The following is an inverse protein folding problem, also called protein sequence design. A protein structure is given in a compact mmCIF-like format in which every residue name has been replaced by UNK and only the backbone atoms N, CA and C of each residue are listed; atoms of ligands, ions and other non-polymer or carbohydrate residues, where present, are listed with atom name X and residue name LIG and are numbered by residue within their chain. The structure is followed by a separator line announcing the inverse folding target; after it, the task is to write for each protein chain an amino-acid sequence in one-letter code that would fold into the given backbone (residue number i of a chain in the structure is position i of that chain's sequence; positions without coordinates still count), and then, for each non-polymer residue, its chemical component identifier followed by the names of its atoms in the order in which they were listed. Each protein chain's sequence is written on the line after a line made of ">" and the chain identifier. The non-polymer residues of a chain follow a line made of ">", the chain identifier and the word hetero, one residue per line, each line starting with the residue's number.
data_IF_527971453827
#
_entry.id   IF_527971453827
#
_cell.length_a   1.000
_cell.length_b   1.000
_cell.length_c   1.000
_cell.angle_alpha   90.00
_cell.angle_beta   90.00
_cell.angle_gamma   90.00
#
_symmetry.space_group_name_H-M   'P 1'
#
loop_
_entity.id
_entity.type
_entity.pdbx_description
1 polymer ?
#
# COMPACT_ATOMS: atom_id res chain seq x y z
N UNK A 1 -0.05 27.29 9.25
CA UNK A 1 -0.41 27.45 7.85
C UNK A 1 -2.27 26.96 7.94
N UNK A 2 -3.13 27.54 7.14
CA UNK A 2 -4.49 26.90 7.71
C UNK A 2 -4.95 25.75 6.74
N UNK A 3 -5.52 25.22 6.80
CA UNK A 3 -6.38 24.28 6.49
C UNK A 3 -6.80 24.27 4.42
N UNK A 4 -7.24 25.62 4.69
CA UNK A 4 -7.85 25.88 3.26
C UNK A 4 -6.04 26.12 2.41
N UNK A 5 -5.34 27.22 2.90
CA UNK A 5 -3.92 26.92 1.95
C UNK A 5 -3.59 25.87 2.06
N UNK A 6 -3.34 25.09 2.51
CA UNK A 6 -2.99 23.37 2.30
C UNK A 6 -3.67 22.49 1.05
N UNK A 7 -5.47 22.98 1.33
CA UNK A 7 -5.87 22.38 0.10
C UNK A 7 -5.52 23.03 -1.40
N UNK A 8 -5.51 24.36 -1.19
CA UNK A 8 -5.25 25.63 -2.10
C UNK A 8 -4.03 24.62 -2.25
N UNK A 9 -2.78 24.70 -1.86
CA UNK A 9 -1.41 24.32 -2.99
C UNK A 9 -1.70 22.85 -3.59
N UNK A 10 -2.60 21.88 -2.55
CA UNK A 10 -2.64 20.56 -3.41
C UNK A 10 -3.10 20.55 -4.73
N UNK A 11 -4.84 21.46 -4.70
CA UNK A 11 -5.09 21.93 -5.78
C UNK A 11 -4.34 22.11 -7.02
N UNK A 12 -3.61 23.61 -6.04
CA UNK A 12 -2.83 24.03 -7.50
C UNK A 12 -2.01 23.21 -8.00
N UNK A 13 -0.89 22.17 -7.32
CA UNK A 13 -0.03 21.37 -8.13
C UNK A 13 -0.94 20.21 -8.96
N UNK A 14 -2.13 19.65 -8.63
CA UNK A 14 -3.15 18.60 -9.33
C UNK A 14 -3.72 19.11 -10.57
N UNK A 15 -3.95 20.69 -10.74
CA UNK A 15 -4.22 21.39 -12.22
C UNK A 15 -3.07 21.26 -12.77
N UNK A 16 -2.18 21.71 -12.69
CA UNK A 16 -1.20 22.29 -13.04
C UNK A 16 -0.45 20.73 -13.88
N UNK A 17 -0.34 19.64 -12.68
CA UNK A 17 -0.17 18.21 -13.20
C UNK A 17 -1.00 17.50 -14.53
N UNK A 18 -2.49 18.30 -14.47
CA UNK A 18 -3.71 17.78 -15.25
C UNK A 18 -3.18 18.68 -16.49
N UNK A 19 -3.21 20.08 -16.59
CA UNK A 19 -2.95 20.87 -17.91
C UNK A 19 -1.84 20.52 -18.36
N UNK A 20 -0.62 20.55 -17.75
CA UNK A 20 0.37 19.46 -18.43
C UNK A 20 0.54 17.90 -19.07
N UNK A 21 -0.56 16.87 -18.58
CA UNK A 21 -1.01 15.91 -18.69
C UNK A 21 -1.89 15.93 -19.99
N UNK A 22 -3.03 16.92 -19.86
CA UNK A 22 -3.57 17.54 -21.26
C UNK A 22 -2.96 17.87 -22.61
N UNK A 23 -1.57 18.86 -22.23
CA UNK A 23 -1.29 19.79 -23.40
C UNK A 23 0.11 18.76 -23.58
N UNK A 24 0.53 17.66 -23.08
CA UNK A 24 1.31 16.98 -23.34
C UNK A 24 1.38 15.21 -23.30
N UNK A 25 0.07 14.72 -23.14
CA UNK A 25 -0.31 13.62 -22.82
C UNK A 25 -0.57 13.15 -23.94
N UNK A 26 -0.16 11.56 -23.86
CA UNK A 26 0.09 10.62 -25.07
C UNK A 26 -1.39 10.74 -26.16
N UNK A 27 -1.68 10.84 -27.56
CA UNK A 27 -2.83 11.44 -28.28
C UNK A 27 -3.87 10.16 -27.88
N UNK A 28 -4.87 11.00 -27.20
CA UNK A 28 -6.24 9.46 -26.91
C UNK A 28 -6.40 8.72 -28.05
N UNK A 29 -5.94 7.64 -28.20
CA UNK A 29 -6.43 6.79 -29.63
C UNK A 29 -7.64 6.18 -29.21
N UNK A 30 -8.53 6.82 -30.15
CA UNK A 30 -10.01 6.42 -29.27
C UNK A 30 -10.33 5.59 -29.34
N UNK A 31 -10.74 4.36 -28.30
CA UNK A 31 -11.07 3.15 -28.39
C UNK A 31 -12.94 3.53 -29.03
N UNK A 32 -13.18 3.04 -30.30
CA UNK A 32 -14.46 3.28 -31.07
C UNK A 32 -15.86 3.02 -29.70
N UNK A 33 -16.38 4.00 -30.14
CA UNK A 33 -17.58 4.50 -29.14
C UNK A 33 -18.34 3.36 -28.86
N UNK A 34 -17.80 2.43 -27.59
CA UNK A 34 -18.70 1.14 -26.86
C UNK A 34 -19.93 2.43 -26.34
N UNK A 35 -21.32 1.25 -26.71
CA UNK A 35 -22.34 1.48 -26.44
C UNK A 35 -22.81 1.67 -25.09
N UNK A 36 -22.64 2.59 -24.13
CA UNK A 36 -23.32 2.65 -22.89
C UNK A 36 -24.30 1.36 -21.88
N UNK A 37 -24.63 0.42 -23.22
CA UNK A 37 -25.89 -0.22 -22.63
C UNK A 37 -25.33 -1.55 -22.40
N UNK A 38 -25.01 -1.93 -22.75
CA UNK A 38 -24.57 -3.09 -23.05
C UNK A 38 -22.95 -3.67 -22.09
N UNK A 39 -22.44 -2.59 -21.41
CA UNK A 39 -21.37 -2.87 -20.90
C UNK A 39 -21.59 -3.68 -19.73
N UNK A 40 -22.28 -3.73 -18.63
CA UNK A 40 -22.25 -5.03 -17.19
C UNK A 40 -21.66 -6.26 -17.43
N UNK A 41 -22.92 -7.00 -18.81
CA UNK A 41 -22.92 -8.18 -19.16
C UNK A 41 -21.25 -8.60 -19.34
N UNK A 42 -20.58 -7.45 -20.56
CA UNK A 42 -19.75 -7.42 -21.11
C UNK A 42 -18.24 -7.31 -19.74
N UNK A 43 -18.20 -6.42 -18.98
CA UNK A 43 -17.25 -6.48 -17.64
C UNK A 43 -17.55 -7.84 -17.09
N UNK A 44 -18.31 -8.39 -16.65
CA UNK A 44 -18.76 -9.60 -16.02
C UNK A 44 -17.62 -10.82 -16.33
N UNK A 45 -17.95 -10.56 -18.44
CA UNK A 45 -17.01 -11.77 -18.97
C UNK A 45 -16.02 -11.73 -19.05
N UNK A 46 -15.39 -10.15 -18.59
CA UNK A 46 -13.89 -9.54 -19.26
C UNK A 46 -13.19 -9.88 -17.54
N UNK A 47 -14.12 -9.39 -16.46
CA UNK A 47 -13.26 -10.25 -15.35
C UNK A 47 -12.69 -11.52 -14.64
N UNK A 48 -14.21 -12.07 -15.47
CA UNK A 48 -14.10 -13.70 -15.66
C UNK A 48 -12.87 -14.28 -16.42
N UNK A 49 -12.20 -13.72 -17.68
CA UNK A 49 -11.55 -13.79 -18.21
C UNK A 49 -10.05 -13.56 -17.71
N UNK A 50 -9.88 -12.38 -16.58
CA UNK A 50 -9.00 -12.44 -16.01
C UNK A 50 -9.01 -13.18 -14.96
N UNK A 51 -9.26 -13.80 -13.89
CA UNK A 51 -9.05 -14.85 -13.09
C UNK A 51 -8.17 -16.21 -13.46
N UNK A 52 -7.32 -15.72 -14.26
CA UNK A 52 -5.94 -16.49 -14.66
C UNK A 52 -5.62 -17.08 -13.44
N UNK A 53 -4.56 -18.38 -13.66
CA UNK A 53 -3.89 -18.79 -11.67
C UNK A 53 -2.77 -17.39 -11.53
N UNK A 54 -2.38 -16.70 -12.74
CA UNK A 54 -1.41 -15.32 -12.65
C UNK A 54 -1.56 -14.59 -11.70
N UNK A 55 -3.16 -14.51 -12.61
CA UNK A 55 -3.70 -13.08 -12.22
C UNK A 55 -4.35 -13.03 -10.34
N UNK A 56 -5.03 -14.40 -10.61
CA UNK A 56 -5.65 -14.79 -8.89
C UNK A 56 -4.26 -14.71 -7.63
N UNK A 57 -2.45 -15.18 -8.27
CA UNK A 57 -1.61 -14.89 -7.47
C UNK A 57 -1.72 -13.09 -7.19
N UNK A 58 -1.57 -12.73 -8.34
CA UNK A 58 -1.64 -11.57 -8.17
C UNK A 58 -2.72 -10.70 -7.36
N UNK A 59 -3.72 -11.23 -7.15
CA UNK A 59 -5.03 -10.70 -6.40
C UNK A 59 -4.63 -11.13 -4.97
N UNK A 60 -4.63 -12.40 -4.49
CA UNK A 60 -3.95 -12.66 -3.59
C UNK A 60 -2.64 -12.15 -3.34
N UNK A 61 -1.67 -11.67 -3.63
CA UNK A 61 -0.78 -10.69 -3.23
C UNK A 61 -1.26 -9.13 -2.67
N UNK A 62 -2.38 -8.65 -3.40
CA UNK A 62 -2.86 -7.43 -3.29
C UNK A 62 -3.35 -7.44 -2.07
N UNK A 63 -4.40 -8.51 -1.59
CA UNK A 63 -5.16 -9.01 -0.62
C UNK A 63 -4.37 -8.90 0.65
N UNK A 64 -3.58 -9.91 0.53
CA UNK A 64 -2.37 -10.11 1.95
C UNK A 64 -1.37 -8.46 2.24
N UNK A 65 -1.51 -7.78 1.10
CA UNK A 65 -0.68 -6.75 1.33
C UNK A 65 -1.47 -6.20 2.11
N UNK A 66 -2.75 -5.62 1.72
CA UNK A 66 -3.69 -4.14 1.81
C UNK A 66 -4.10 -4.80 3.22
N UNK A 67 -4.18 -6.32 3.74
CA UNK A 67 -4.54 -6.45 4.94
C UNK A 67 -3.23 -6.54 6.26
N UNK A 68 -2.37 -6.43 5.64
CA UNK A 68 -1.33 -6.38 7.08
C UNK A 68 -0.74 -4.64 7.02
N UNK A 69 -0.68 -3.75 5.50
CA UNK A 69 -0.57 -2.28 5.84
C UNK A 69 -1.57 -1.76 6.24
N UNK A 70 -3.26 -1.62 6.12
CA UNK A 70 -4.29 -1.59 6.76
C UNK A 70 -4.15 -1.17 8.12
N UNK A 71 -3.99 -2.62 8.29
CA UNK A 71 -4.55 -3.51 9.79
C UNK A 71 -2.77 -2.30 10.85
N UNK A 72 -2.19 -2.15 10.20
CA UNK A 72 -1.30 -1.45 11.01
C UNK A 72 -1.21 0.48 10.93
N UNK A 73 -1.10 0.72 10.01
CA UNK A 73 -1.40 2.16 9.37
C UNK A 73 -2.24 3.18 10.74
N UNK A 74 -3.12 1.97 10.42
CA UNK A 74 -4.74 2.84 11.35
C UNK A 74 -4.44 2.84 12.55
N UNK A 75 -3.65 1.71 13.34
CA UNK A 75 -3.01 2.18 14.72
C UNK A 75 -1.94 2.71 15.58
N UNK A 76 -1.05 2.84 14.19
CA UNK A 76 0.34 3.45 14.43
C UNK A 76 -0.12 5.17 15.56
N UNK A 77 -0.82 6.02 15.22
CA UNK A 77 -1.08 7.08 15.92
C UNK A 77 -1.55 7.00 17.26
N UNK A 78 -2.23 5.49 17.71
CA UNK A 78 -3.14 5.06 18.66
C UNK A 78 -2.05 4.81 19.53
N UNK A 79 -0.92 4.04 19.00
CA UNK A 79 -0.11 3.05 19.62
C UNK A 79 1.14 4.35 20.35
N UNK A 80 1.37 4.98 19.49
CA UNK A 80 2.08 6.01 19.84
C UNK A 80 1.78 7.44 20.75
N UNK A 81 0.59 7.23 21.02
CA UNK A 81 -0.20 7.92 22.47
C UNK A 81 -0.06 6.69 23.38
N UNK A 82 -0.38 5.30 23.35
CA UNK A 82 -0.02 4.65 24.52
C UNK A 82 0.93 4.19 25.14
N UNK A 83 2.13 4.79 24.07
CA UNK A 83 3.30 4.55 24.79
C UNK A 83 4.00 5.86 25.48
N UNK A 84 3.58 6.78 24.86
CA UNK A 84 3.79 8.21 25.56
C UNK A 84 5.51 8.49 24.89
N UNK A 85 6.05 8.30 23.84
CA UNK A 85 7.34 8.21 23.58
C UNK A 85 7.69 9.32 23.43
N UNK A 86 7.22 10.64 23.14
CA UNK A 86 7.78 11.73 22.39
C UNK A 86 7.00 12.75 22.76
N UNK A 87 7.35 13.57 23.49
CA UNK A 87 6.36 15.02 23.51
C UNK A 87 6.19 15.72 22.40
N UNK A 88 5.17 16.36 22.50
CA UNK A 88 4.86 17.46 21.57
C UNK A 88 5.89 18.55 21.21
N UNK A 89 5.75 19.19 19.84
CA UNK A 89 6.71 19.51 19.04
C UNK A 89 5.84 21.24 19.19
N UNK A 90 6.58 22.12 19.68
CA UNK A 90 5.91 23.28 19.29
C UNK A 90 5.89 24.04 17.86
N UNK A 91 5.22 23.94 17.30
CA UNK A 91 4.83 24.41 15.97
C UNK A 91 4.38 25.95 15.55
N UNK A 92 4.99 27.10 15.93
CA UNK A 92 4.18 28.27 15.85
C UNK A 92 3.09 28.62 16.95
N UNK A 93 3.76 28.33 18.43
CA UNK A 93 3.12 28.39 19.48
C UNK A 93 1.77 27.32 19.43
N UNK A 94 1.66 26.50 18.71
CA UNK A 94 0.43 25.20 19.04
C UNK A 94 1.94 24.08 19.63
N UNK A 95 1.20 23.25 20.32
CA UNK A 95 2.22 21.94 20.72
C UNK A 95 1.14 20.86 19.67
N UNK A 96 2.11 20.18 18.74
CA UNK A 96 1.30 19.28 18.12
C UNK A 96 2.09 18.09 18.08
N UNK A 97 1.37 16.98 18.57
CA UNK A 97 1.47 15.78 19.20
C UNK A 97 1.71 14.96 17.77
N UNK A 98 2.88 13.74 18.48
CA UNK A 98 3.20 12.88 16.90
C UNK A 98 2.28 12.30 16.35
N UNK A 99 0.95 11.70 16.90
CA UNK A 99 -0.10 11.36 15.88
C UNK A 99 -0.55 11.88 14.96
N UNK A 100 -0.36 13.10 15.11
CA UNK A 100 -0.70 14.09 14.03
C UNK A 100 0.01 14.21 12.53
N UNK A 101 1.14 13.88 12.85
CA UNK A 101 2.29 14.30 11.91
C UNK A 101 3.29 12.89 11.43
N UNK A 102 3.29 12.11 12.52
CA UNK A 102 3.71 10.75 12.15
C UNK A 102 3.25 9.80 10.70
N UNK A 103 2.28 10.16 10.36
CA UNK A 103 1.49 9.65 9.14
C UNK A 103 2.27 10.22 7.52
N UNK A 104 2.43 11.61 7.71
CA UNK A 104 3.04 12.37 6.87
C UNK A 104 4.71 12.11 6.99
N UNK A 105 4.82 11.88 8.09
CA UNK A 105 6.36 11.78 8.16
C UNK A 105 6.88 10.27 7.50
N UNK A 106 5.90 9.36 7.37
CA UNK A 106 5.70 8.24 7.32
C UNK A 106 5.96 7.78 5.55
N UNK A 107 4.77 8.67 4.92
CA UNK A 107 4.33 8.52 3.41
C UNK A 107 5.94 9.71 2.95
N UNK A 108 6.78 10.79 3.79
CA UNK A 108 7.44 11.73 3.20
C UNK A 108 8.79 10.42 3.04
N UNK A 109 8.89 9.48 3.78
CA UNK A 109 10.20 8.62 3.93
C UNK A 109 9.92 7.66 2.56
N UNK A 110 8.43 7.44 3.11
CA UNK A 110 8.27 5.97 1.56
C UNK A 110 8.66 6.20 0.12
N UNK A 111 8.73 7.80 0.48
CA UNK A 111 9.10 8.33 -1.33
C UNK A 111 10.28 7.65 -1.38
N UNK A 112 11.47 7.49 -0.81
CA UNK A 112 12.34 7.04 -0.87
C UNK A 112 12.63 4.93 -1.27
N UNK A 113 11.50 4.87 -0.16
CA UNK A 113 10.79 3.57 -0.74
C UNK A 113 10.33 2.85 -2.58
N UNK A 114 9.49 3.89 -2.91
CA UNK A 114 9.27 4.28 -4.20
C UNK A 114 10.40 4.04 -5.28
N UNK A 115 11.44 4.57 -4.93
CA UNK A 115 12.89 5.03 -5.84
C UNK A 115 13.14 3.65 -5.60
N UNK A 116 13.67 2.97 -4.57
CA UNK A 116 14.61 1.75 -4.35
C UNK A 116 13.52 0.56 -5.02
N UNK A 117 12.44 0.76 -5.23
CA UNK A 117 11.10 -0.62 -5.52
C UNK A 117 11.29 -0.20 -6.84
N UNK A 118 11.08 0.53 -7.46
CA UNK A 118 11.62 0.56 -8.77
C UNK A 118 12.97 0.00 -9.93
N UNK A 119 13.99 0.85 -8.72
CA UNK A 119 14.86 0.00 -9.05
C UNK A 119 15.48 -1.35 -8.42
N UNK A 120 15.01 -1.75 -7.96
CA UNK A 120 15.01 -3.24 -7.47
C UNK A 120 14.24 -4.36 -8.07
N UNK A 121 13.23 -4.09 -8.49
CA UNK A 121 12.40 -4.27 -9.92
C UNK A 121 13.02 -4.93 -11.06
N UNK A 122 13.37 -3.14 -11.68
CA UNK A 122 14.48 -3.53 -13.00
C UNK A 122 15.70 -4.19 -13.05
N UNK A 123 16.56 -4.41 -11.86
CA UNK A 123 17.23 -5.38 -11.94
C UNK A 123 17.47 -6.73 -11.22
N UNK A 124 16.47 -6.91 -10.16
CA UNK A 124 16.63 -8.90 -9.81
C UNK A 124 14.87 -9.06 -10.15
N UNK A 125 15.15 -10.18 -10.07
CA UNK A 125 13.78 -11.16 -10.32
C UNK A 125 12.55 -10.27 -9.70
N UNK A 126 11.43 -10.27 -9.83
CA UNK A 126 10.20 -9.54 -9.03
C UNK A 126 9.97 -10.66 -7.93
N UNK A 127 10.07 -11.66 -8.15
CA UNK A 127 9.40 -12.88 -7.04
C UNK A 127 10.05 -12.54 -5.73
N UNK A 128 11.52 -13.05 -6.50
CA UNK A 128 12.80 -12.72 -5.30
C UNK A 128 12.70 -11.32 -4.51
N UNK A 129 12.52 -10.53 -5.25
CA UNK A 129 12.56 -8.72 -4.53
C UNK A 129 11.41 -8.71 -3.75
N UNK A 130 10.31 -9.10 -3.94
CA UNK A 130 8.52 -9.22 -3.16
C UNK A 130 9.31 -10.26 -2.12
N UNK A 131 9.25 -11.21 -2.31
CA UNK A 131 10.04 -12.41 -1.21
C UNK A 131 10.64 -11.87 -0.16
N UNK A 132 11.68 -11.13 -0.74
CA UNK A 132 12.86 -10.45 0.42
C UNK A 132 12.29 -9.47 1.10
N UNK A 133 11.11 -8.62 0.37
CA UNK A 133 10.87 -7.53 0.89
C UNK A 133 9.38 -7.81 1.79
N UNK A 134 8.66 -8.97 1.82
CA UNK A 134 7.68 -9.76 2.63
C UNK A 134 8.43 -10.03 3.89
N UNK A 135 9.20 -10.42 3.52
CA UNK A 135 10.50 -10.97 4.82
C UNK A 135 10.50 -10.12 5.70
N UNK A 136 11.20 -8.80 5.13
CA UNK A 136 11.56 -7.91 6.10
C UNK A 136 10.26 -6.92 6.91
N UNK A 137 9.00 -7.37 5.96
CA UNK A 137 8.33 -6.35 6.86
C UNK A 137 7.53 -7.11 7.56
N UNK A 138 7.48 -8.91 7.84
CA UNK A 138 7.11 -9.72 8.89
C UNK A 138 7.80 -8.88 10.04
N UNK A 139 9.24 -9.00 9.39
CA UNK A 139 10.78 -8.04 10.72
C UNK A 139 10.23 -7.04 11.53
N UNK A 140 9.75 -5.88 10.47
CA UNK A 140 9.29 -4.29 10.61
C UNK A 140 8.00 -4.34 11.33
N UNK A 141 7.19 -5.78 11.37
CA UNK A 141 6.09 -5.22 12.06
C UNK A 141 6.06 -6.06 13.26
N UNK A 142 7.13 -7.16 13.59
CA UNK A 142 7.01 -7.53 14.85
C UNK A 142 7.98 -6.54 15.48
N UNK A 143 8.92 -5.60 15.20
CA UNK A 143 9.85 -4.88 15.69
C UNK A 143 9.31 -3.76 15.97
N UNK A 144 7.65 -3.22 15.30
CA UNK A 144 7.22 -1.80 15.59
C UNK A 144 6.59 -2.20 16.91
N UNK A 145 5.65 -3.45 17.32
CA UNK A 145 5.40 -3.90 18.91
C UNK A 145 6.46 -4.10 19.60
N UNK A 146 7.63 -3.74 19.41
CA UNK A 146 8.81 -4.15 20.38
C UNK A 146 9.70 -2.97 20.84
N UNK A 147 9.18 -1.86 20.34
CA UNK A 147 9.81 -0.37 20.34
C UNK A 147 9.24 0.32 20.84
N UNK A 148 10.01 1.68 21.67
CA UNK A 148 9.75 3.32 22.02
C UNK A 148 10.13 3.64 21.84
N UNK A 149 10.19 4.88 21.95
CA UNK A 149 10.93 6.13 21.86
C UNK A 149 11.32 6.78 20.87
N UNK A 150 12.99 7.08 20.01
CA UNK A 150 12.98 7.43 18.68
C UNK A 150 13.21 6.18 18.33
N UNK A 151 13.10 4.88 18.84
CA UNK A 151 13.15 3.36 17.78
C UNK A 151 12.00 2.90 17.60
N UNK A 152 11.01 3.44 18.17
CA UNK A 152 9.49 3.25 17.42
C UNK A 152 9.20 4.36 16.13
N UNK A 153 9.68 5.49 15.97
CA UNK A 153 10.15 6.45 14.71
C UNK A 153 11.11 5.63 13.66
N UNK A 154 12.26 5.23 13.91
CA UNK A 154 12.99 4.35 13.15
C UNK A 154 12.11 3.22 12.64
N UNK A 155 11.20 2.20 13.52
CA UNK A 155 10.54 1.21 13.28
C UNK A 155 9.36 1.55 12.12
N UNK A 156 8.79 2.79 12.44
CA UNK A 156 7.80 3.48 11.34
C UNK A 156 8.06 3.77 10.33
N UNK A 157 9.74 4.24 10.13
CA UNK A 157 10.36 4.81 8.94
C UNK A 157 10.46 3.91 8.63
N UNK A 158 11.21 2.35 8.86
CA UNK A 158 11.32 1.68 8.13
C UNK A 158 10.01 1.10 7.60
N UNK A 159 8.71 0.85 7.84
CA UNK A 159 7.43 0.27 7.46
C UNK A 159 7.15 0.99 6.41
N UNK A 160 7.24 2.63 6.61
CA UNK A 160 7.21 3.35 5.46
C UNK A 160 7.62 2.58 4.24
N UNK A 161 9.03 2.96 4.33
CA UNK A 161 9.92 2.46 3.14
C UNK A 161 9.36 1.93 2.94
N UNK A 162 9.48 0.18 3.76
CA UNK A 162 9.12 -1.16 3.50
C UNK A 162 8.11 -1.18 2.48
N UNK A 163 7.10 -0.27 3.03
CA UNK A 163 5.73 -1.05 2.50
C UNK A 163 5.81 0.03 0.87
N UNK A 164 6.31 1.26 0.54
CA UNK A 164 6.64 1.91 -0.22
C UNK A 164 7.41 1.36 -1.63
N UNK A 165 8.49 0.54 -1.00
CA UNK A 165 8.97 -0.12 -1.89
C UNK A 165 8.18 -1.77 -2.84
N UNK A 166 7.39 -2.07 -1.95
CA UNK A 166 6.37 -2.80 -3.09
C UNK A 166 5.22 -2.32 -3.82
N UNK A 167 5.14 -1.22 -3.98
CA UNK A 167 4.36 -0.59 -4.77
C UNK A 167 4.40 -0.52 -6.31
N UNK A 168 5.76 0.34 -6.66
CA UNK A 168 6.34 0.19 -7.95
C UNK A 168 5.79 -1.74 -8.72
N UNK A 169 6.85 -2.73 -7.78
CA UNK A 169 6.42 -3.74 -8.12
C UNK A 169 5.38 -4.73 -8.51
N UNK A 170 4.25 -4.12 -7.37
CA UNK A 170 3.19 -5.13 -7.41
C UNK A 170 2.54 -4.08 -8.67
N UNK A 171 2.48 -2.80 -9.23
CA UNK A 171 2.31 -2.61 -10.26
C UNK A 171 2.67 -2.97 -11.39
N UNK A 172 4.02 -2.92 -11.77
CA UNK A 172 4.97 -3.99 -12.74
C UNK A 172 4.01 -5.84 -12.69
N UNK A 173 4.08 -6.25 -11.84
CA UNK A 173 3.20 -7.34 -11.74
C UNK A 173 2.01 -7.79 -12.05
N UNK A 174 0.97 -6.31 -12.28
CA UNK A 174 -0.21 -6.57 -13.00
C UNK A 174 0.07 -6.52 -14.28
N UNK A 175 0.98 -5.51 -14.32
CA UNK A 175 1.08 -5.38 -15.86
C UNK A 175 1.73 -6.47 -16.87
N UNK A 176 2.26 -7.38 -15.86
CA UNK A 176 3.10 -9.04 -16.67
C UNK A 176 1.53 -9.74 -16.40
N UNK A 177 1.29 -9.75 -15.97
CA UNK A 177 -0.42 -10.45 -16.03
C UNK A 177 -1.28 -10.26 -17.17
N UNK A 178 -1.05 -8.98 -17.40
CA UNK A 178 -2.72 -8.30 -18.53
C UNK A 178 -2.12 -7.74 -19.88
N UNK A 179 -3.18 -8.13 -19.99
CA UNK A 179 -3.23 -7.37 -21.93
C UNK A 179 -3.17 -5.94 -21.73
N UNK A 180 -3.02 -4.96 -22.48
CA UNK A 180 -2.89 -3.53 -22.65
C UNK A 180 -4.49 -3.27 -22.47
N UNK A 181 -5.50 -3.77 -23.11
CA UNK A 181 -6.98 -3.93 -23.41
C UNK A 181 -7.77 -4.01 -21.75
N UNK A 182 -7.10 -5.17 -21.29
CA UNK A 182 -7.68 -5.14 -20.00
C UNK A 182 -6.93 -4.53 -18.47
N UNK A 183 -5.77 -4.05 -18.89
CA UNK A 183 -4.80 -3.16 -17.22
C UNK A 183 -5.62 -2.85 -16.71
N UNK A 184 -6.49 -1.60 -17.08
CA UNK A 184 -7.52 -0.54 -16.10
C UNK A 184 -8.66 -1.54 -15.33
N UNK A 185 -9.06 -2.40 -15.91
CA UNK A 185 -9.71 -3.43 -15.26
C UNK A 185 -8.93 -4.28 -13.77
N UNK A 186 -7.87 -4.42 -14.64
CA UNK A 186 -7.16 -5.39 -13.81
C UNK A 186 -6.81 -4.61 -12.60
N UNK A 187 -6.23 -3.23 -12.84
CA UNK A 187 -5.94 -2.56 -11.43
C UNK A 187 -7.01 -1.88 -10.98
N UNK A 188 -8.31 -1.90 -11.25
CA UNK A 188 -9.30 -2.10 -10.43
C UNK A 188 -9.66 -3.04 -9.45
N UNK A 189 -9.65 -4.17 -9.99
CA UNK A 189 -10.27 -5.56 -9.46
C UNK A 189 -8.96 -5.96 -8.32
N UNK A 190 -7.64 -5.29 -8.84
CA UNK A 190 -6.43 -5.40 -7.65
C UNK A 190 -6.44 -4.42 -6.73
N UNK A 191 -7.14 -2.93 -6.91
CA UNK A 191 -7.64 -2.50 -5.97
C UNK A 191 -8.37 -2.49 -4.81
N UNK A 192 -9.41 -3.11 -5.46
CA UNK A 192 -10.45 -3.65 -4.52
C UNK A 192 -10.49 -5.00 -3.64
N UNK A 193 -9.58 -5.91 -4.12
CA UNK A 193 -8.78 -6.73 -3.46
C UNK A 193 -7.59 -6.47 -2.53
N UNK A 194 -6.82 -5.28 -2.50
CA UNK A 194 -6.06 -4.73 -2.08
C UNK A 194 -6.48 -3.86 -0.68
N UNK A 195 -6.80 -2.62 -1.22
CA UNK A 195 -7.21 -1.51 -0.62
C UNK A 195 -8.64 -1.66 -0.16
N UNK A 196 -9.72 -1.89 -0.54
CA UNK A 196 -10.61 -2.31 0.09
C UNK A 196 -11.02 -3.37 0.58
N UNK A 197 -11.30 -5.23 -0.02
CA UNK A 197 -11.70 -6.10 0.78
C UNK A 197 -9.75 -6.22 1.92
N UNK A 198 -9.10 -6.16 1.68
CA UNK A 198 -7.81 -6.71 2.37
C UNK A 198 -7.82 -5.80 3.69
N UNK A 199 -7.61 -4.19 2.92
CA UNK A 199 -7.65 -3.14 3.60
C UNK A 199 -8.75 -3.26 4.96
N UNK A 200 -10.24 -4.06 4.60
CA UNK A 200 -11.40 -3.89 5.84
C UNK A 200 -10.98 -5.20 6.21
N UNK A 201 -10.17 -6.27 6.02
CA UNK A 201 -10.10 -7.07 7.17
C UNK A 201 -9.09 -6.97 7.98
N UNK A 202 -7.98 -6.21 7.44
CA UNK A 202 -6.66 -5.49 8.22
C UNK A 202 -7.52 -4.65 9.39
N UNK A 203 -8.00 -3.91 8.90
CA UNK A 203 -8.08 -2.69 10.37
C UNK A 203 -9.45 -3.57 11.19
N UNK A 204 -10.46 -4.56 10.81
CA UNK A 204 -11.18 -5.14 11.55
C UNK A 204 -10.12 -5.75 12.33
N UNK A 205 -9.65 -6.89 11.79
CA UNK A 205 -8.54 -8.12 12.44
C UNK A 205 -7.85 -7.08 13.52
N UNK A 206 -7.14 -6.07 13.32
CA UNK A 206 -6.40 -5.41 14.23
C UNK A 206 -7.12 -4.97 15.35
N UNK A 207 -7.95 -4.48 14.89
CA UNK A 207 -8.93 -3.57 15.77
C UNK A 207 -9.39 -4.76 17.05
N UNK A 208 -10.30 -5.64 16.28
CA UNK A 208 -10.34 -6.67 17.28
C UNK A 208 -9.23 -7.12 18.30
N UNK A 209 -7.95 -7.57 17.58
CA UNK A 209 -6.59 -7.92 18.24
C UNK A 209 -6.41 -7.16 19.36
N UNK A 210 -6.60 -5.46 18.86
CA UNK A 210 -5.92 -4.41 19.82
C UNK A 210 -7.04 -4.46 21.15
N UNK A 211 -8.49 -4.39 20.94
CA UNK A 211 -9.48 -4.59 22.35
C UNK A 211 -9.39 -5.65 22.99
N UNK A 212 -9.33 -6.88 22.93
CA UNK A 212 -8.67 -8.28 23.53
C UNK A 212 -7.59 -8.28 23.67
N UNK A 213 -6.53 -7.43 23.61
CA UNK A 213 -4.92 -7.78 23.35
C UNK A 213 -4.16 -6.41 24.06
N UNK A 214 -3.17 -6.15 23.23
CA UNK A 214 -1.68 -4.98 23.11
C UNK A 214 -1.58 -4.91 22.06
N UNK A 215 -1.24 -3.81 21.75
CA UNK A 215 -0.77 -3.40 20.42
C UNK A 215 0.73 -4.13 19.92
N UNK A 216 1.44 -4.41 20.87
CA UNK A 216 2.42 -5.19 20.58
C UNK A 216 2.24 -6.79 19.83
N UNK A 217 1.07 -7.22 20.81
CA UNK A 217 0.47 -9.00 20.46
C UNK A 217 -0.22 -8.20 18.73
N UNK A 218 -1.05 -7.23 18.67
CA UNK A 218 -1.75 -6.94 17.40
C UNK A 218 -0.89 -6.92 16.19
N UNK A 219 0.24 -6.03 16.41
CA UNK A 219 1.73 -5.85 15.21
C UNK A 219 2.23 -7.41 15.15
N UNK A 220 2.52 -8.06 16.05
CA UNK A 220 3.03 -9.55 16.44
C UNK A 220 1.88 -10.52 14.78
N UNK A 221 1.00 -10.11 15.46
CA UNK A 221 -0.15 -11.29 14.82
C UNK A 221 -0.20 -10.77 13.04
N UNK A 222 -0.29 -9.52 12.77
CA UNK A 222 -0.32 -9.16 11.75
C UNK A 222 1.38 -9.34 10.79
N UNK A 223 2.45 -9.53 11.60
CA UNK A 223 3.31 -9.68 10.65
C UNK A 223 3.35 -11.34 10.35
N UNK A 224 2.57 -11.98 10.50
CA UNK A 224 1.99 -13.22 10.19
C UNK A 224 1.63 -13.18 8.67
N UNK A 225 0.77 -12.02 8.31
CA UNK A 225 0.31 -11.48 7.31
C UNK A 225 1.10 -11.78 5.85
N UNK A 226 2.16 -11.04 6.12
CA UNK A 226 3.25 -10.87 5.07
C UNK A 226 4.61 -11.89 4.94
N UNK A 227 4.26 -13.13 5.75
CA UNK A 227 4.71 -14.11 5.51
C UNK A 227 3.66 -15.21 5.19
N UNK A 228 2.33 -15.03 5.02
CA UNK A 228 1.72 -16.22 4.27
C UNK A 228 1.64 -15.78 2.79
N UNK A 229 2.12 -14.27 2.54
CA UNK A 229 2.18 -13.88 0.99
C UNK A 229 3.19 -14.05 0.80
N UNK A 230 4.48 -14.43 1.97
CA UNK A 230 5.73 -15.03 1.18
C UNK A 230 5.51 -16.17 0.70
N UNK A 231 4.98 -16.90 1.29
CA UNK A 231 4.35 -18.26 0.91
C UNK A 231 3.85 -18.69 -0.16
N UNK A 232 2.96 -17.96 -0.81
CA UNK A 232 2.47 -17.85 -1.51
C UNK A 232 2.86 -17.49 -2.71
N UNK A 233 4.09 -16.74 -2.63
CA UNK A 233 5.03 -16.05 -4.12
C UNK A 233 6.00 -17.01 -3.99
N UNK A 234 6.24 -18.04 -3.15
CA UNK A 234 7.82 -19.24 -3.02
C UNK A 234 6.78 -20.22 -3.49
N UNK A 235 5.63 -20.65 -3.20
CA UNK A 235 4.89 -21.68 -4.16
C UNK A 235 4.49 -21.00 -5.41
N UNK A 236 3.95 -19.90 -6.19
CA UNK A 236 3.95 -19.68 -7.36
C UNK A 236 5.45 -19.78 -8.14
N UNK A 237 6.02 -18.93 -7.15
CA UNK A 237 7.79 -19.71 -8.18
C UNK A 237 8.37 -20.30 -8.01
N UNK A 238 7.84 -21.55 -7.25
CA UNK A 238 8.21 -22.76 -7.53
C UNK A 238 7.30 -23.78 -8.60
N UNK A 239 5.94 -23.60 -8.80
CA UNK A 239 5.41 -24.16 -9.39
C UNK A 239 4.82 -23.69 -11.40
N UNK A 240 5.42 -22.82 -11.28
CA UNK A 240 5.15 -21.94 -12.54
C UNK A 240 6.90 -20.89 -12.73
#
# INVERSE_FOLDING_TARGET
>A
MDWQTTMFIAAGVLFVSGGLFYLYGPENTTPGSASVTDGGFEVRGRIKALLTVGFLFVLGIYLLQGTYHRGAVVFIPDYLQAVETVGAIDLFGREIPPSRWVYSFMLMVGVGGQLLGGYLDERFDTEAVIAVQLLATAGILSLLGRTTGLALFGAIALFGVSISVLAPILQNLVARHTSESERGLAYGVTSAGGTAAGGFLGSSLAGWLATIGSYPRMFSALAVIPLAALALVLVYAYRY
#
